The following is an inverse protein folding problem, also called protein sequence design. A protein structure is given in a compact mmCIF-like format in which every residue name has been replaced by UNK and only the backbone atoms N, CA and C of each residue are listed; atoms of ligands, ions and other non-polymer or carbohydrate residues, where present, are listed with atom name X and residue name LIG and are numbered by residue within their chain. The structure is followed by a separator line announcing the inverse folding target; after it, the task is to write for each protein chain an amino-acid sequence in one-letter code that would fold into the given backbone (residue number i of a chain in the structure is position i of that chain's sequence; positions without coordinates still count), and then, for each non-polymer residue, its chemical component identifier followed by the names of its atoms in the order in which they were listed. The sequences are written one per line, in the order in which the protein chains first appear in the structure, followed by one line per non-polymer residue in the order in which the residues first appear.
data_IF_541036504991
#
_entry.id   IF_541036504991
#
_cell.length_a   1.000
_cell.length_b   1.000
_cell.length_c   1.000
_cell.angle_alpha   90.00
_cell.angle_beta   90.00
_cell.angle_gamma   90.00
#
_symmetry.space_group_name_H-M   'P 1'
#
loop_
_entity.id
_entity.type
_entity.pdbx_description
1 polymer ?
#
# COMPACT_ATOMS: atom_id res chain seq x y z
N UNK A 1 -11.25 -37.37 25.53
CA UNK A 1 -12.77 -36.83 24.80
C UNK A 1 -13.09 -35.35 25.08
N UNK A 2 -13.36 -34.62 26.34
CA UNK A 2 -13.17 -33.38 26.51
C UNK A 2 -12.53 -32.77 25.63
N UNK A 3 -11.02 -32.77 25.77
CA UNK A 3 -9.88 -31.89 25.22
C UNK A 3 -10.18 -31.69 23.27
N UNK A 4 -10.60 -32.50 22.96
CA UNK A 4 -10.81 -33.14 21.46
C UNK A 4 -12.14 -32.41 20.84
N UNK A 5 -12.85 -32.64 21.95
CA UNK A 5 -14.60 -31.08 21.78
C UNK A 5 -14.36 -29.90 21.76
N UNK A 6 -13.07 -29.61 22.73
CA UNK A 6 -12.72 -28.16 22.94
C UNK A 6 -12.30 -27.84 21.56
N UNK A 7 -11.02 -28.30 21.32
CA UNK A 7 -10.48 -28.41 20.33
C UNK A 7 -11.29 -28.50 18.91
N UNK A 8 -12.02 -28.74 18.46
CA UNK A 8 -13.33 -29.15 17.46
C UNK A 8 -14.54 -27.97 17.63
N UNK A 9 -14.70 -27.25 18.84
CA UNK A 9 -15.52 -25.86 19.16
C UNK A 9 -14.33 -24.75 18.58
N UNK A 10 -13.46 -24.86 19.24
CA UNK A 10 -12.32 -23.94 18.86
C UNK A 10 -12.04 -23.36 17.51
N UNK A 11 -11.80 -24.61 16.94
CA UNK A 11 -11.65 -24.84 15.86
C UNK A 11 -12.80 -23.98 14.53
N UNK A 12 -13.79 -24.39 14.96
CA UNK A 12 -14.88 -24.44 14.18
C UNK A 12 -15.22 -22.87 14.02
N UNK A 13 -15.49 -22.39 15.69
CA UNK A 13 -15.16 -20.72 15.94
C UNK A 13 -14.16 -19.98 15.19
N UNK A 14 -12.98 -20.30 14.93
CA UNK A 14 -12.08 -20.07 14.46
C UNK A 14 -12.25 -19.74 12.98
N UNK A 15 -12.67 -21.16 12.37
CA UNK A 15 -13.43 -20.84 10.35
C UNK A 15 -14.42 -20.13 10.67
N UNK A 16 -15.24 -19.98 11.51
CA UNK A 16 -16.23 -19.21 11.14
C UNK A 16 -15.57 -17.81 11.29
N UNK A 17 -14.81 -17.32 12.19
CA UNK A 17 -14.41 -15.89 12.08
C UNK A 17 -13.38 -15.55 10.79
N UNK A 18 -13.03 -16.53 10.25
CA UNK A 18 -12.11 -16.61 9.34
C UNK A 18 -13.03 -16.52 8.22
N UNK A 19 -13.74 -16.94 7.87
CA UNK A 19 -15.14 -16.96 6.62
C UNK A 19 -15.87 -15.94 6.78
N UNK A 20 -16.09 -15.14 8.21
CA UNK A 20 -16.98 -13.71 8.22
C UNK A 20 -16.36 -12.91 7.92
N UNK A 21 -14.70 -12.61 7.92
CA UNK A 21 -13.85 -11.43 7.53
C UNK A 21 -13.85 -11.62 6.07
N UNK A 22 -13.67 -12.61 5.88
CA UNK A 22 -13.37 -12.83 4.34
C UNK A 22 -14.39 -12.15 3.48
N UNK A 23 -15.55 -12.58 4.06
CA UNK A 23 -16.76 -12.17 2.72
C UNK A 23 -17.08 -10.47 3.27
N UNK A 24 -16.39 -10.08 4.47
CA UNK A 24 -16.26 -8.84 5.01
C UNK A 24 -15.41 -7.50 4.36
N UNK A 25 -14.14 -8.48 3.84
CA UNK A 25 -13.15 -7.65 3.05
C UNK A 25 -13.19 -7.94 1.53
N UNK A 26 -13.68 -8.90 1.19
CA UNK A 26 -13.64 -8.90 -0.32
C UNK A 26 -15.17 -9.49 -0.80
N UNK A 27 -14.65 -9.03 -2.31
CA UNK A 27 -16.21 -9.51 -3.06
C UNK A 27 -16.27 -10.71 -3.74
N UNK A 28 -15.56 -11.50 -3.46
CA UNK A 28 -15.45 -13.23 -4.04
C UNK A 28 -15.84 -13.44 -2.54
N UNK A 29 -16.17 -15.26 -2.49
CA UNK A 29 -16.12 -16.17 -1.66
C UNK A 29 -15.20 -16.40 -0.85
N UNK A 30 -14.88 -16.56 0.14
CA UNK A 30 -14.00 -16.61 1.25
C UNK A 30 -12.66 -17.69 0.75
N UNK A 31 -13.98 -18.64 0.30
CA UNK A 31 -13.13 -19.87 0.08
C UNK A 31 -13.13 -20.41 -1.10
N UNK A 32 -13.47 -19.43 -2.36
CA UNK A 32 -13.07 -19.32 -3.45
C UNK A 32 -11.29 -19.24 -3.67
N UNK A 33 -10.86 -20.04 -4.66
CA UNK A 33 -9.51 -19.76 -5.20
C UNK A 33 -9.03 -20.25 -6.47
N UNK A 34 -8.71 -19.07 -6.81
CA UNK A 34 -8.15 -19.33 -8.60
C UNK A 34 -6.75 -20.49 -8.63
N UNK A 35 -6.72 -21.10 -8.25
CA UNK A 35 -5.34 -21.79 -7.78
C UNK A 35 -4.45 -21.88 -9.11
N UNK A 36 -5.21 -22.02 -9.98
CA UNK A 36 -4.56 -22.15 -11.87
C UNK A 36 -3.19 -21.06 -12.25
N UNK A 37 -3.30 -19.72 -11.40
CA UNK A 37 -2.15 -18.97 -11.35
C UNK A 37 -0.83 -19.79 -10.52
N UNK A 38 -1.30 -20.43 -9.67
CA UNK A 38 0.30 -20.78 -8.56
C UNK A 38 0.94 -21.43 -9.29
N UNK A 39 1.09 -22.33 -10.45
CA UNK A 39 2.04 -22.98 -10.57
C UNK A 39 2.59 -22.37 -12.33
N UNK A 40 1.69 -21.13 -12.52
CA UNK A 40 2.09 -20.61 -13.92
C UNK A 40 3.92 -20.14 -13.63
N UNK A 41 4.53 -19.30 -14.88
CA UNK A 41 5.02 -18.78 -14.73
C UNK A 41 4.83 -17.76 -15.20
N UNK A 42 3.37 -17.63 -15.46
CA UNK A 42 2.72 -16.10 -15.75
C UNK A 42 3.14 -14.86 -14.70
N UNK A 43 3.01 -14.17 -14.40
CA UNK A 43 3.41 -12.49 -13.69
C UNK A 43 2.09 -12.73 -12.93
N UNK A 44 1.66 -12.43 -11.60
CA UNK A 44 0.81 -12.26 -10.77
C UNK A 44 0.72 -10.76 -10.45
N UNK A 45 0.14 -9.84 -10.13
CA UNK A 45 0.05 -8.84 -9.75
C UNK A 45 -0.96 -8.30 -8.74
N UNK A 46 -0.70 -7.71 -7.90
CA UNK A 46 -1.70 -7.32 -6.58
C UNK A 46 -1.05 -5.52 -6.63
N UNK A 47 -2.62 -4.90 -6.97
CA UNK A 47 -1.97 -3.01 -6.44
C UNK A 47 -2.45 -3.03 -4.71
N UNK A 48 -1.58 -2.66 -4.15
CA UNK A 48 -2.21 -2.36 -2.80
C UNK A 48 -2.04 -0.42 -2.47
N UNK A 49 -3.11 -0.34 -2.07
CA UNK A 49 -3.46 0.88 -2.31
C UNK A 49 -3.43 1.36 -0.43
N UNK A 50 -3.06 2.47 -0.26
CA UNK A 50 -2.90 3.23 0.88
C UNK A 50 -3.46 4.25 0.93
N UNK A 51 -4.94 5.00 1.98
CA UNK A 51 -5.89 5.90 1.78
C UNK A 51 -6.28 6.28 3.12
N UNK A 52 -6.61 7.52 3.12
CA UNK A 52 -6.47 8.57 4.65
C UNK A 52 -7.70 8.07 5.14
N UNK A 53 -9.42 7.90 4.40
CA UNK A 53 -10.16 7.54 5.43
C UNK A 53 -10.73 8.65 6.33
N UNK A 54 -11.93 8.56 6.74
CA UNK A 54 -12.33 9.24 7.47
C UNK A 54 -13.63 10.05 6.43
N UNK A 55 -14.73 11.08 7.05
CA UNK A 55 -15.86 11.97 6.28
C UNK A 55 -15.19 13.11 5.80
N UNK A 56 -14.48 13.65 5.29
CA UNK A 56 -13.88 14.73 5.07
C UNK A 56 -13.30 14.92 3.49
N UNK A 57 -13.33 16.29 2.94
CA UNK A 57 -12.88 16.07 1.31
C UNK A 57 -11.76 15.46 1.02
N UNK A 58 -11.50 14.37 0.49
CA UNK A 58 -10.19 14.02 -0.04
C UNK A 58 -9.80 12.75 0.85
N UNK A 59 -11.10 12.44 1.58
CA UNK A 59 -10.38 10.78 2.68
C UNK A 59 -10.54 9.93 1.51
N UNK A 60 -10.68 10.16 0.24
CA UNK A 60 -10.68 8.87 -0.83
C UNK A 60 -9.41 8.93 -1.44
N UNK A 61 -8.54 9.67 -0.94
CA UNK A 61 -6.98 10.25 -2.13
C UNK A 61 -6.30 8.58 -1.98
N UNK A 62 -6.11 8.15 -2.78
CA UNK A 62 -4.69 7.31 -2.81
C UNK A 62 -3.32 7.22 -2.34
N UNK A 63 -3.03 7.62 -1.25
CA UNK A 63 -1.56 8.26 -1.12
C UNK A 63 -0.56 7.38 -1.12
N UNK A 64 -0.89 5.61 -1.18
CA UNK A 64 0.21 4.80 -1.33
C UNK A 64 -0.13 3.77 -2.33
N UNK A 65 0.31 3.46 -3.73
CA UNK A 65 0.06 2.86 -4.71
C UNK A 65 1.42 2.13 -4.76
N UNK A 66 1.73 0.56 -4.70
CA UNK A 66 2.45 -0.41 -4.92
C UNK A 66 2.04 -1.45 -5.13
N UNK A 67 2.66 -1.71 -6.58
CA UNK A 67 2.38 -2.84 -7.24
C UNK A 67 3.09 -4.15 -6.80
N UNK A 68 3.05 -5.40 -5.97
CA UNK A 68 3.60 -6.13 -5.79
C UNK A 68 3.00 -7.29 -6.61
N UNK A 69 4.09 -7.42 -7.47
CA UNK A 69 4.28 -8.09 -8.51
C UNK A 69 4.80 -9.64 -8.48
N UNK A 70 4.74 -10.92 -8.50
CA UNK A 70 5.44 -12.04 -8.72
C UNK A 70 5.51 -13.22 -9.40
N UNK A 71 6.31 -13.92 -10.18
CA UNK A 71 6.27 -15.47 -10.72
C UNK A 71 5.87 -16.31 -9.77
N UNK A 72 4.51 -16.82 -9.73
CA UNK A 72 4.43 -18.25 -8.95
C UNK A 72 5.07 -18.93 -8.89
N UNK A 73 5.73 -19.76 -9.92
CA UNK A 73 6.41 -20.58 -10.15
C UNK A 73 8.18 -20.72 -9.57
N UNK A 74 8.86 -19.62 -9.47
CA UNK A 74 9.89 -19.19 -8.72
C UNK A 74 9.93 -18.58 -7.95
N UNK A 75 9.02 -18.02 -7.46
CA UNK A 75 8.29 -17.11 -6.16
C UNK A 75 9.15 -15.58 -6.45
N UNK A 76 9.68 -15.15 -7.43
CA UNK A 76 10.19 -13.91 -7.41
C UNK A 76 9.56 -12.81 -7.64
N UNK A 77 9.95 -11.75 -6.42
CA UNK A 77 8.87 -11.10 -6.11
C UNK A 77 9.59 -9.79 -6.36
N UNK A 78 8.61 -8.44 -6.75
CA UNK A 78 9.01 -6.90 -7.06
C UNK A 78 7.99 -6.29 -6.50
N UNK A 79 8.42 -4.95 -6.01
CA UNK A 79 7.71 -3.96 -5.43
C UNK A 79 7.78 -3.00 -6.07
N UNK A 80 7.01 -2.31 -6.81
CA UNK A 80 6.51 -1.25 -7.90
C UNK A 80 5.54 -0.01 -7.42
N UNK A 81 6.36 0.76 -6.57
CA UNK A 81 5.78 1.90 -6.52
C UNK A 81 5.75 2.95 -7.34
N UNK A 82 4.24 3.54 -6.97
CA UNK A 82 3.87 4.74 -8.33
C UNK A 82 3.61 5.82 -7.52
N UNK A 83 4.34 6.81 -8.20
CA UNK A 83 4.15 8.20 -7.35
C UNK A 83 2.53 9.16 -7.35
N UNK A 84 1.95 9.22 -6.15
CA UNK A 84 0.70 9.55 -6.39
C UNK A 84 0.24 10.83 -6.71
N UNK A 85 1.06 11.68 -7.32
CA UNK A 85 1.21 12.87 -7.99
C UNK A 85 1.43 12.73 -9.76
N UNK A 86 1.47 11.58 -9.97
CA UNK A 86 1.90 11.24 -11.50
C UNK A 86 0.55 11.70 -11.86
N UNK A 87 0.53 12.73 -13.24
CA UNK A 87 0.18 13.57 -13.88
C UNK A 87 -0.64 12.62 -15.01
N UNK A 88 -2.04 12.29 -15.04
CA UNK A 88 -2.62 11.21 -15.72
C UNK A 88 -3.88 11.94 -16.22
N UNK A 89 -4.26 11.28 -17.60
CA UNK A 89 -5.78 11.33 -18.15
C UNK A 89 -6.55 10.27 -16.98
N UNK A 90 -7.42 11.04 -16.78
CA UNK A 90 -8.77 10.66 -15.90
C UNK A 90 -9.91 11.40 -16.21
N UNK A 91 -10.98 10.19 -16.53
CA UNK A 91 -10.72 9.21 -17.36
C UNK A 91 -9.73 8.88 -18.55
N UNK A 92 -9.26 7.68 -19.00
CA UNK A 92 -8.37 7.67 -20.23
C UNK A 92 -8.77 8.34 -21.40
N UNK A 93 -8.46 8.76 -22.35
CA UNK A 93 -8.49 9.56 -23.19
C UNK A 93 -9.91 10.55 -23.68
N UNK A 94 -10.02 10.89 -22.06
CA UNK A 94 -11.00 12.21 -22.22
C UNK A 94 -10.44 13.64 -22.11
N UNK A 95 -9.06 13.76 -22.32
CA UNK A 95 -8.22 15.17 -22.67
C UNK A 95 -8.39 15.82 -21.05
N UNK A 96 -8.86 15.21 -20.06
CA UNK A 96 -9.13 15.70 -18.54
C UNK A 96 -7.88 14.68 -18.00
N UNK A 97 -7.16 15.58 -17.05
CA UNK A 97 -6.32 15.33 -16.04
C UNK A 97 -6.13 15.32 -14.65
N UNK A 98 -5.73 14.69 -14.15
CA UNK A 98 -5.36 14.14 -12.51
C UNK A 98 -4.12 13.70 -11.93
N UNK A 99 -3.94 14.44 -10.37
CA UNK A 99 -2.87 13.45 -10.16
C UNK A 99 -3.36 11.75 -10.01
N UNK A 100 -2.86 10.96 -10.06
CA UNK A 100 -3.45 9.55 -10.03
C UNK A 100 -4.12 9.21 -9.08
N UNK A 101 -3.99 9.92 -8.08
CA UNK A 101 -3.96 9.35 -6.37
C UNK A 101 -5.66 10.03 -6.45
N UNK A 102 -6.24 10.53 -7.34
CA UNK A 102 -7.54 11.03 -7.42
C UNK A 102 -8.39 10.01 -8.50
N UNK A 103 -8.02 8.81 -9.47
CA UNK A 103 -8.68 8.36 -9.92
C UNK A 103 -9.40 7.35 -9.09
N UNK A 104 -9.00 6.58 -7.88
CA UNK A 104 -10.07 6.08 -7.05
C UNK A 104 -11.55 6.84 -6.60
N UNK A 105 -11.20 7.94 -6.25
CA UNK A 105 -12.00 9.06 -5.38
C UNK A 105 -12.97 9.41 -6.82
N UNK A 106 -12.50 9.86 -7.99
CA UNK A 106 -13.88 10.47 -9.18
C UNK A 106 -14.34 8.79 -9.15
N UNK A 107 -13.68 7.55 -9.56
CA UNK A 107 -14.38 6.64 -10.53
C UNK A 107 -15.39 6.25 -9.30
N UNK A 108 -15.12 5.92 -7.75
CA UNK A 108 -16.13 5.47 -6.87
C UNK A 108 -16.93 6.20 -6.42
N UNK A 109 -17.46 7.14 -7.16
CA UNK A 109 -18.11 8.38 -6.65
C UNK A 109 -18.06 9.10 -5.39
N UNK A 110 -16.60 8.99 -4.85
CA UNK A 110 -16.41 9.53 -3.43
C UNK A 110 -16.36 8.09 -2.67
N UNK A 111 -16.06 7.03 -3.07
CA UNK A 111 -15.89 5.87 -1.73
C UNK A 111 -17.18 5.40 -2.06
N UNK A 112 -18.76 5.34 -2.58
CA UNK A 112 -19.85 4.98 -2.23
C UNK A 112 -19.76 4.05 -3.07
N UNK A 113 -18.91 3.39 -4.40
CA UNK A 113 -18.95 2.06 -4.92
C UNK A 113 -17.21 1.91 -4.93
N UNK A 114 -16.45 1.38 -4.28
CA UNK A 114 -15.30 1.28 -3.76
C UNK A 114 -14.60 0.04 -5.38
N UNK A 115 -15.19 -0.76 -5.68
CA UNK A 115 -15.04 -2.03 -6.27
C UNK A 115 -15.18 -1.01 -7.63
N UNK A 116 -15.62 -0.44 -8.04
CA UNK A 116 -15.42 0.40 -9.27
C UNK A 116 -14.93 1.43 -9.56
N UNK A 117 -14.24 2.15 -8.28
CA UNK A 117 -12.76 2.95 -8.12
C UNK A 117 -11.88 2.19 -8.16
N UNK A 118 -11.69 0.98 -7.31
CA UNK A 118 -10.14 0.29 -7.37
C UNK A 118 -10.41 -0.52 -8.47
N UNK A 119 -11.28 -1.04 -9.30
CA UNK A 119 -11.40 -1.53 -10.67
C UNK A 119 -10.34 -0.50 -11.72
N UNK A 120 -11.22 1.13 -11.64
CA UNK A 120 -10.52 2.17 -12.37
C UNK A 120 -9.50 2.13 -11.69
N UNK A 121 -8.26 2.26 -10.78
CA UNK A 121 -7.22 2.28 -10.17
C UNK A 121 -6.09 1.24 -10.71
N UNK A 122 -6.64 -0.07 -10.85
CA UNK A 122 -5.74 -1.06 -11.37
C UNK A 122 -5.77 -1.20 -12.83
N UNK A 123 -6.99 -0.53 -13.45
CA UNK A 123 -7.36 -0.28 -15.10
C UNK A 123 -5.92 0.36 -15.41
N UNK A 124 -5.66 2.12 -14.75
CA UNK A 124 -5.15 3.31 -14.76
C UNK A 124 -3.51 2.93 -14.60
N UNK A 125 -3.07 2.02 -13.22
CA UNK A 125 -1.95 1.33 -12.91
C UNK A 125 -1.15 0.35 -14.33
N UNK A 126 -2.18 -0.39 -15.09
CA UNK A 126 -2.31 -1.16 -15.95
C UNK A 126 -1.68 -0.60 -17.24
N UNK A 127 -2.51 0.51 -17.63
CA UNK A 127 -2.03 1.27 -18.36
C UNK A 127 -0.94 1.97 -18.67
N UNK A 128 -0.27 3.00 -17.22
CA UNK A 128 0.64 3.21 -17.17
C UNK A 128 2.02 2.59 -16.80
N UNK A 129 2.13 1.63 -16.75
CA UNK A 129 3.34 0.44 -16.34
C UNK A 129 3.35 -0.48 -17.28
N UNK A 130 2.06 -0.97 -18.12
CA UNK A 130 2.11 -1.88 -19.21
C UNK A 130 2.05 -3.21 -18.26
N UNK A 131 1.83 -3.65 -17.11
CA UNK A 131 1.55 -4.37 -16.26
C UNK A 131 0.29 -5.39 -16.39
N UNK A 132 0.10 -6.60 -16.05
CA UNK A 132 -1.57 -6.53 -16.15
C UNK A 132 -2.22 -6.77 -14.78
N UNK A 133 -2.76 -5.79 -14.36
CA UNK A 133 -2.94 -5.45 -12.70
C UNK A 133 -4.58 -5.48 -12.34
N UNK A 134 -4.93 -6.99 -12.09
CA UNK A 134 -6.11 -7.09 -11.96
C UNK A 134 -6.62 -7.46 -10.60
N UNK A 135 -5.62 -7.41 -9.55
CA UNK A 135 -5.79 -7.87 -7.95
C UNK A 135 -5.88 -6.39 -7.70
N UNK A 136 -6.68 -6.29 -6.64
CA UNK A 136 -6.31 -5.07 -5.65
C UNK A 136 -6.67 -5.23 -3.93
N UNK A 137 -5.78 -4.69 -3.03
CA UNK A 137 -6.28 -4.17 -2.15
C UNK A 137 -6.27 -3.07 -1.57
N UNK A 138 -6.89 -2.49 -0.79
CA UNK A 138 -7.35 -1.14 0.05
C UNK A 138 -7.40 -1.20 1.36
N UNK A 139 -6.39 -0.40 2.17
CA UNK A 139 -6.79 -0.53 3.45
C UNK A 139 -6.51 1.17 3.77
N UNK A 140 -7.53 2.01 4.70
CA UNK A 140 -7.17 3.24 5.53
C UNK A 140 -6.07 3.50 6.48
N UNK A 141 -5.83 4.23 6.94
CA UNK A 141 -4.97 4.64 8.08
C UNK A 141 -5.28 4.17 9.37
N UNK A 142 -6.35 3.75 9.77
CA UNK A 142 -7.03 3.09 10.95
C UNK A 142 -7.11 1.97 10.60
N UNK A 143 -7.25 1.38 9.81
CA UNK A 143 -7.13 -0.25 9.53
C UNK A 143 -5.39 -0.72 9.21
N UNK A 144 -4.83 0.39 8.70
CA UNK A 144 -2.78 -0.12 8.67
C UNK A 144 -2.82 -0.02 10.73
N UNK A 145 -3.21 0.72 11.26
CA UNK A 145 -2.91 0.96 12.55
C UNK A 145 -3.16 -0.56 12.87
N UNK A 146 -4.75 -0.13 13.28
CA UNK A 146 -5.01 -1.94 13.69
C UNK A 146 -4.42 -3.07 13.29
N UNK A 147 -4.04 -2.96 11.98
CA UNK A 147 -3.23 -4.16 11.34
C UNK A 147 -1.91 -4.50 11.94
N UNK A 148 -1.10 -3.16 12.10
CA UNK A 148 0.23 -3.81 12.73
C UNK A 148 0.76 -3.67 14.08
N UNK A 149 -0.69 -3.34 14.52
CA UNK A 149 -0.77 -3.68 16.21
C UNK A 149 -1.43 -5.04 16.29
N UNK A 150 -2.05 -5.48 15.66
CA UNK A 150 -2.65 -7.04 15.19
C UNK A 150 -1.49 -8.43 15.50
N UNK A 151 -0.42 -7.76 14.50
CA UNK A 151 0.57 -8.57 14.43
C UNK A 151 1.48 -8.46 15.14
N UNK A 152 1.26 -7.43 16.32
CA UNK A 152 2.00 -7.03 17.46
C UNK A 152 3.66 -6.40 17.16
N UNK A 153 3.05 -5.25 16.13
CA UNK A 153 3.89 -3.92 15.80
C UNK A 153 5.27 -5.13 14.17
N UNK A 154 6.27 -3.95 14.02
CA UNK A 154 7.23 -4.62 13.04
C UNK A 154 8.29 -4.05 13.24
N UNK A 155 9.34 -4.72 12.89
CA UNK A 155 10.96 -4.62 13.44
C UNK A 155 11.15 -3.88 12.04
N UNK A 156 11.59 -2.29 12.04
CA UNK A 156 12.13 -1.36 10.49
C UNK A 156 13.34 -1.36 11.18
N UNK A 157 14.42 -1.63 9.52
CA UNK A 157 15.64 -0.82 9.79
C UNK A 157 15.90 0.87 9.41
N UNK A 158 15.33 1.65 9.68
CA UNK A 158 15.62 2.78 9.44
C UNK A 158 17.36 3.27 8.84
N UNK A 159 16.94 3.73 7.69
CA UNK A 159 18.21 3.98 6.76
C UNK A 159 19.18 4.76 7.16
N UNK A 160 18.59 6.19 7.83
CA UNK A 160 18.93 6.94 7.85
C UNK A 160 18.28 8.16 9.10
N UNK A 161 19.31 8.61 10.12
CA UNK A 161 18.72 9.65 10.96
C UNK A 161 17.95 10.63 10.51
N UNK A 162 16.45 11.12 10.76
CA UNK A 162 15.68 12.16 10.30
C UNK A 162 14.43 12.24 11.02
N UNK A 163 14.22 13.63 11.17
CA UNK A 163 13.18 14.59 11.77
C UNK A 163 12.24 15.26 10.56
N UNK A 164 10.55 15.27 11.27
CA UNK A 164 9.94 15.56 9.81
C UNK A 164 8.93 16.15 10.97
N UNK A 165 7.39 16.20 9.95
CA UNK A 165 6.61 16.62 10.53
C UNK A 165 5.19 16.43 9.35
N UNK A 166 4.05 16.02 9.48
CA UNK A 166 2.71 16.65 8.43
C UNK A 166 1.58 16.64 9.10
N UNK A 167 0.84 17.04 8.47
CA UNK A 167 -0.78 17.43 8.87
C UNK A 167 -1.13 16.33 9.50
N UNK A 168 -1.99 16.72 11.27
CA UNK A 168 -2.20 15.99 11.60
C UNK A 168 -3.66 15.22 11.13
N UNK A 169 -4.40 15.95 10.27
CA UNK A 169 -5.61 15.24 9.26
C UNK A 169 -5.21 16.36 7.89
N UNK A 170 -6.35 15.97 6.98
CA UNK A 170 -6.03 16.03 5.35
C UNK A 170 -6.61 17.45 5.42
N UNK A 171 -7.61 18.01 6.34
CA UNK A 171 -8.15 19.17 6.26
C UNK A 171 -7.69 20.67 7.47
N UNK A 172 -6.74 21.07 6.66
CA UNK A 172 -6.36 22.29 8.00
C UNK A 172 -7.61 23.43 8.29
N UNK A 173 -8.80 23.03 8.24
CA UNK A 173 -9.81 23.78 8.57
C UNK A 173 -10.38 22.59 9.86
N UNK A 174 -10.78 21.44 9.69
CA UNK A 174 -10.74 20.49 10.74
C UNK A 174 -9.72 20.96 12.16
N UNK A 175 -8.32 20.54 11.48
CA UNK A 175 -6.93 21.00 12.95
C UNK A 175 -5.82 21.19 11.68
N UNK A 176 -5.20 22.52 11.77
CA UNK A 176 -4.11 23.05 11.38
C UNK A 176 -2.91 22.59 11.91
N UNK A 177 -2.90 21.55 13.30
CA UNK A 177 -1.15 21.25 13.54
C UNK A 177 -1.06 19.82 13.07
N UNK A 178 0.26 19.60 13.25
CA UNK A 178 1.24 19.05 12.61
C UNK A 178 1.77 17.96 13.90
N UNK A 179 1.97 16.59 13.36
CA UNK A 179 2.31 15.88 14.00
C UNK A 179 3.68 15.83 13.56
N UNK A 180 4.69 15.84 14.73
CA UNK A 180 6.64 15.93 14.67
C UNK A 180 6.83 14.73 14.71
N UNK A 181 7.94 14.38 14.59
CA UNK A 181 7.99 12.96 14.55
C UNK A 181 10.05 13.17 14.34
N UNK A 182 10.83 11.99 14.93
CA UNK A 182 12.10 11.76 15.02
C UNK A 182 12.31 10.21 15.06
N UNK A 183 13.62 9.76 13.93
CA UNK A 183 13.65 8.41 14.15
C UNK A 183 14.97 8.83 13.70
N UNK A 184 15.62 7.55 14.43
CA UNK A 184 17.34 7.57 14.31
C UNK A 184 17.61 6.15 14.25
N UNK A 185 18.41 6.35 12.81
CA UNK A 185 19.20 5.69 12.54
C UNK A 185 19.06 3.76 12.71
N UNK A 186 19.10 3.03 12.28
CA UNK A 186 19.14 1.48 13.21
C UNK A 186 17.48 0.71 12.98
N UNK A 187 17.74 -0.77 13.59
CA UNK A 187 16.75 -1.16 14.33
C UNK A 187 15.36 -0.59 15.08
N UNK A 188 14.38 -0.50 14.93
CA UNK A 188 13.13 0.18 15.25
C UNK A 188 12.25 -0.92 15.37
N UNK A 189 11.55 -0.97 16.69
CA UNK A 189 10.17 -1.71 16.68
C UNK A 189 8.88 -0.46 16.68
N UNK A 190 8.23 -0.56 15.63
CA UNK A 190 7.29 -0.07 15.33
C UNK A 190 5.45 -0.26 15.47
N UNK A 191 5.15 0.33 16.64
CA UNK A 191 3.81 0.11 16.77
C UNK A 191 3.11 0.40 15.38
N UNK A 192 1.25 0.30 15.33
CA UNK A 192 0.66 0.46 14.51
C UNK A 192 0.72 2.74 14.43
N UNK A 193 0.89 3.28 15.58
CA UNK A 193 1.01 4.53 15.81
C UNK A 193 2.65 4.88 14.94
N UNK A 194 3.52 4.18 15.26
CA UNK A 194 4.98 4.70 15.28
C UNK A 194 5.26 4.24 13.42
N UNK A 195 4.54 3.23 13.21
CA UNK A 195 4.68 3.13 11.23
C UNK A 195 3.94 3.65 10.88
N UNK A 196 2.88 3.87 11.46
CA UNK A 196 2.41 5.42 10.13
C UNK A 196 2.53 6.78 9.92
N UNK A 197 2.97 6.72 11.17
CA UNK A 197 3.68 8.01 11.94
C UNK A 197 5.06 8.16 10.43
N UNK A 198 6.06 6.91 10.53
CA UNK A 198 7.11 6.51 9.49
C UNK A 198 6.53 7.00 8.29
N UNK A 199 6.00 6.22 7.86
CA UNK A 199 4.78 6.30 6.18
C UNK A 199 4.28 7.35 6.04
N UNK A 200 4.32 8.24 7.10
CA UNK A 200 3.49 9.74 6.69
C UNK A 200 4.34 11.07 6.69
N UNK A 201 5.37 11.03 7.54
CA UNK A 201 6.37 12.12 7.51
C UNK A 201 7.04 12.83 6.19
N UNK A 202 6.77 13.37 5.95
CA UNK A 202 7.04 14.74 4.93
C UNK A 202 7.67 16.15 5.08
N UNK A 203 7.53 16.86 5.48
CA UNK A 203 7.39 18.18 6.15
C UNK A 203 9.13 18.34 6.48
N UNK A 204 9.10 19.17 6.27
CA UNK A 204 10.72 19.69 6.82
C UNK A 204 9.84 19.90 8.33
N UNK A 205 11.08 20.09 9.01
CA UNK A 205 11.10 20.45 10.66
C UNK A 205 10.18 21.88 10.64
N UNK A 206 11.39 23.08 9.41
CA UNK A 206 11.03 23.91 9.91
C UNK A 206 9.62 24.94 9.20
N UNK A 207 9.03 23.48 8.82
CA UNK A 207 7.16 24.16 8.40
C UNK A 207 6.18 24.12 9.94
N UNK A 208 7.05 23.27 10.46
CA UNK A 208 5.98 22.93 11.85
C UNK A 208 6.73 23.27 13.27
N UNK A 209 8.12 23.68 13.15
CA UNK A 209 8.60 24.05 14.14
C UNK A 209 9.53 25.25 13.85
N UNK A 210 10.71 25.39 15.22
CA UNK A 210 12.00 25.84 14.92
C UNK A 210 13.07 24.65 14.94
N UNK A 211 12.87 23.76 14.79
CA UNK A 211 14.08 22.74 14.86
C UNK A 211 15.12 22.43 13.70
N UNK A 212 15.29 22.53 13.38
CA UNK A 212 16.63 21.87 11.67
C UNK A 212 16.22 20.77 11.44
N UNK A 213 15.71 20.62 10.16
CA UNK A 213 15.63 19.55 9.70
C UNK A 213 17.19 18.70 9.59
N UNK A 214 17.21 17.12 10.03
CA UNK A 214 18.33 16.94 10.28
C UNK A 214 18.71 16.03 8.87
N UNK A 215 17.69 15.10 7.57
CA UNK A 215 18.15 14.96 6.63
C UNK A 215 16.83 15.23 5.60
N UNK A 216 17.40 15.86 4.64
CA UNK A 216 15.86 16.39 3.43
C UNK A 216 16.11 15.53 2.33
N UNK A 217 16.78 14.84 2.39
CA UNK A 217 16.53 13.53 1.18
C UNK A 217 15.38 12.38 1.75
N UNK A 218 15.34 12.15 2.91
CA UNK A 218 14.41 11.47 3.35
C UNK A 218 12.72 12.00 3.10
N UNK A 219 12.75 13.69 2.81
CA UNK A 219 11.29 13.88 3.07
C UNK A 219 10.97 14.46 1.91
N UNK A 220 11.72 13.68 0.40
CA UNK A 220 10.90 14.03 -1.11
C UNK A 220 9.42 12.93 -0.55
N UNK A 221 8.67 12.83 -1.45
CA UNK A 221 7.78 11.36 -1.83
C UNK A 221 8.04 10.41 -2.26
N UNK A 222 9.36 9.87 -2.57
CA UNK A 222 10.06 9.03 -2.98
C UNK A 222 10.82 8.91 -1.78
N UNK A 223 11.42 9.30 -0.74
CA UNK A 223 11.98 9.23 0.56
C UNK A 223 10.09 8.60 1.27
N UNK A 224 9.58 8.80 0.95
CA UNK A 224 7.83 8.50 2.04
C UNK A 224 7.99 6.86 0.78
N UNK A 225 7.85 6.75 -0.43
CA UNK A 225 7.59 5.64 -1.02
C UNK A 225 8.78 4.39 -0.66
N UNK A 226 9.68 4.41 -0.70
CA UNK A 226 10.74 4.04 0.00
C UNK A 226 10.11 3.30 1.68
N UNK A 227 10.21 4.23 2.39
CA UNK A 227 9.39 3.98 3.86
C UNK A 227 8.28 3.14 4.26
N UNK A 228 7.71 3.12 2.88
CA UNK A 228 6.37 2.58 2.94
C UNK A 228 6.44 1.27 2.48
N UNK A 229 7.19 0.79 1.29
CA UNK A 229 8.01 -0.49 1.14
C UNK A 229 8.75 -1.28 2.40
N UNK A 230 9.60 -0.52 2.86
CA UNK A 230 10.34 -1.07 4.21
C UNK A 230 8.93 -1.19 5.77
N UNK A 231 8.22 -0.63 5.61
CA UNK A 231 6.64 -1.17 6.37
C UNK A 231 6.12 -2.55 6.02
N UNK A 232 5.80 -2.31 4.34
CA UNK A 232 5.47 -3.25 3.62
C UNK A 232 5.95 -4.71 3.54
N UNK A 233 7.32 -4.79 3.30
CA UNK A 233 8.34 -6.16 3.69
C UNK A 233 8.20 -6.49 5.15
N UNK A 234 8.39 -5.67 6.48
CA UNK A 234 8.21 -5.90 7.73
C UNK A 234 6.86 -6.90 8.15
N UNK A 235 5.80 -5.93 7.59
CA UNK A 235 5.04 -6.93 8.05
C UNK A 235 4.41 -7.77 7.18
N UNK A 236 5.18 -8.17 6.29
CA UNK A 236 4.58 -9.73 5.24
C UNK A 236 5.37 -10.06 6.04
N UNK A 237 6.63 -9.84 6.48
CA UNK A 237 7.41 -10.77 7.42
C UNK A 237 6.78 -11.51 8.36
N UNK A 238 6.42 -10.06 9.34
CA UNK A 238 5.66 -10.87 10.24
C UNK A 238 4.58 -11.84 10.51
N UNK A 239 3.47 -11.02 9.31
CA UNK A 239 2.23 -12.34 9.35
C UNK A 239 2.74 -13.74 8.86
N UNK A 240 4.17 -14.28 8.50
CA UNK A 240 4.59 -15.44 8.29
C UNK A 240 4.71 -16.33 9.50
N UNK A 241 4.80 -15.66 10.55
CA UNK A 241 5.04 -15.83 12.06
C UNK A 241 3.80 -16.69 12.57
N UNK A 242 3.64 -17.80 13.01
CA UNK A 242 2.53 -18.72 13.12
C UNK A 242 2.01 -18.03 14.29
N UNK A 243 2.95 -17.89 15.44
CA UNK A 243 3.03 -16.79 16.63
C UNK A 243 1.86 -15.57 16.84
N UNK A 244 1.95 -15.06 15.16
CA UNK A 244 0.93 -13.93 15.57
C UNK A 244 -0.65 -14.02 15.11
N UNK A 245 -0.71 -14.82 14.61
CA UNK A 245 -2.24 -15.77 14.61
C UNK A 245 -3.31 -15.66 15.46
N UNK A 246 -3.11 -16.41 16.69
CA UNK A 246 -4.11 -15.64 17.43
C UNK A 246 -4.16 -14.26 17.89
N UNK A 247 -3.85 -13.74 17.78
CA UNK A 247 -3.30 -12.32 17.98
C UNK A 247 -4.22 -11.39 16.83
N UNK A 248 -3.87 -11.73 15.65
CA UNK A 248 -4.64 -11.11 14.31
C UNK A 248 -6.30 -12.03 14.36
N UNK A 249 -6.31 -12.76 14.87
CA UNK A 249 -7.63 -13.31 14.37
C UNK A 249 -8.48 -12.69 15.56
N UNK A 250 -8.27 -12.50 16.56
CA UNK A 250 -8.81 -11.42 17.73
C UNK A 250 -9.14 -10.11 17.28
N UNK A 251 -8.18 -9.72 16.23
CA UNK A 251 -8.55 -8.02 15.81
C UNK A 251 -9.48 -8.38 14.20
N UNK A 252 -10.04 -9.48 13.60
CA UNK A 252 -10.20 -9.29 12.28
C UNK A 252 -11.84 -8.45 12.51
N UNK A 253 -12.07 -8.62 13.10
CA UNK A 253 -13.65 -7.68 13.60
C UNK A 253 -13.43 -6.55 13.63
N UNK A 254 -12.35 -5.59 13.64
CA UNK A 254 -12.04 -4.32 13.84
C UNK A 254 -11.45 -4.14 12.48
N UNK A 255 -10.49 -5.25 11.78
CA UNK A 255 -10.39 -5.26 10.41
C UNK A 255 -11.31 -4.81 9.22
N UNK A 256 -12.23 -5.25 9.21
CA UNK A 256 -13.15 -6.11 8.43
C UNK A 256 -14.01 -5.03 6.97
N UNK A 257 -14.14 -3.79 8.63
CA UNK A 257 -14.53 -2.77 7.57
C UNK A 257 -13.27 -1.72 6.79
N UNK A 258 -12.31 -1.97 7.32
CA UNK A 258 -10.95 -0.91 6.57
C UNK A 258 -9.85 -1.74 5.59
N UNK A 259 -10.25 -2.76 5.69
CA UNK A 259 -9.76 -4.06 4.91
C UNK A 259 -10.55 -4.01 3.38
N UNK A 260 -9.84 -3.85 2.32
CA UNK A 260 -10.93 -3.86 1.11
C UNK A 260 -10.27 -4.67 0.09
N UNK A 261 -10.58 -5.70 -0.59
CA UNK A 261 -9.86 -6.63 -1.76
C UNK A 261 -10.79 -6.88 -2.80
N UNK A 262 -10.50 -7.32 -3.76
CA UNK A 262 -11.14 -8.23 -5.01
C UNK A 262 -11.10 -9.48 -5.27
N UNK A 263 -9.71 -9.54 -4.19
CA UNK A 263 -9.44 -11.41 -4.19
C UNK A 263 -9.99 -11.99 -2.98
N UNK A 264 -10.34 -13.28 -3.17
CA UNK A 264 -10.92 -14.01 -1.91
C UNK A 264 -9.64 -14.28 -1.16
N UNK A 265 -10.15 -14.48 0.41
CA UNK A 265 -9.21 -14.56 1.64
C UNK A 265 -8.11 -15.77 1.12
N UNK A 266 -8.91 -16.99 0.81
CA UNK A 266 -8.01 -17.87 0.48
C UNK A 266 -6.79 -17.47 -0.90
N UNK A 267 -7.16 -16.84 -1.74
CA UNK A 267 -5.90 -16.31 -3.04
C UNK A 267 -5.23 -15.37 -2.50
N UNK A 268 -5.65 -14.84 -1.49
CA UNK A 268 -4.61 -13.82 -0.80
C UNK A 268 -3.47 -14.24 0.22
N UNK A 269 -4.01 -15.48 0.95
CA UNK A 269 -3.28 -16.12 1.65
C UNK A 269 -2.23 -17.10 0.82
N UNK A 270 -2.37 -17.39 -0.24
CA UNK A 270 -1.61 -18.15 -1.33
C UNK A 270 -0.71 -17.08 -1.95
N UNK A 271 -1.22 -16.09 -2.18
CA UNK A 271 -0.35 -14.94 -2.49
C UNK A 271 0.67 -14.55 -1.95
N UNK A 272 0.36 -14.55 -0.34
CA UNK A 272 0.99 -13.85 0.82
C UNK A 272 2.05 -15.31 0.72
N UNK A 273 1.87 -16.26 1.02
CA UNK A 273 2.84 -17.63 1.28
C UNK A 273 3.92 -17.64 -0.18
N UNK A 274 3.52 -17.39 -1.36
CA UNK A 274 4.30 -17.56 -2.04
C UNK A 274 5.07 -16.26 -2.48
N UNK A 275 4.99 -15.60 -1.92
CA UNK A 275 5.70 -14.14 -2.24
C UNK A 275 7.39 -14.32 -1.32
N UNK A 276 8.06 -14.13 -2.28
CA UNK A 276 9.87 -14.11 -1.32
C UNK A 276 9.99 -12.74 -1.34
N UNK A 277 10.02 -11.71 0.24
CA UNK A 277 10.60 -10.35 0.10
C UNK A 277 12.01 -10.76 0.73
N UNK A 278 12.39 -11.86 1.26
CA UNK A 278 13.74 -11.90 1.85
C UNK A 278 14.77 -12.03 0.79
N UNK A 279 14.13 -12.93 -0.38
CA UNK A 279 15.09 -13.40 -1.70
C UNK A 279 15.60 -11.52 -1.62
N UNK A 280 17.33 -11.44 -2.05
CA UNK A 280 18.15 -10.19 -2.26
C UNK A 280 18.30 -10.21 -3.45
N UNK A 281 17.43 -10.85 -4.47
CA UNK A 281 16.77 -10.53 -5.67
C UNK A 281 15.97 -9.39 -5.86
N UNK A 282 14.60 -9.44 -4.65
CA UNK A 282 13.68 -8.99 -4.81
C UNK A 282 14.07 -6.89 -5.25
N UNK A 283 13.61 -7.20 -6.58
CA UNK A 283 13.31 -5.88 -7.08
C UNK A 283 12.63 -4.47 -6.34
N UNK A 284 13.11 -3.86 -5.84
CA UNK A 284 12.54 -2.75 -5.62
C UNK A 284 12.34 -1.40 -6.22
N UNK A 285 11.56 -1.29 -7.01
CA UNK A 285 11.08 -0.38 -8.21
C UNK A 285 10.63 0.89 -7.77
N UNK A 286 11.19 1.70 -7.67
CA UNK A 286 10.55 2.93 -7.14
C UNK A 286 10.57 3.96 -8.64
N UNK A 287 9.47 4.74 -9.05
CA UNK A 287 9.64 5.37 -9.98
C UNK A 287 9.85 7.18 -9.24
N UNK A 288 10.88 7.68 -10.04
CA UNK A 288 11.24 9.07 -9.41
C UNK A 288 12.18 9.65 -10.82
N UNK A 289 12.74 10.90 -9.94
CA UNK A 289 13.43 12.01 -11.02
C UNK A 289 14.63 11.53 -11.21
N UNK A 290 15.41 10.58 -10.71
CA UNK A 290 16.70 10.33 -10.80
C UNK A 290 16.70 9.34 -11.71
N UNK A 291 15.80 8.50 -12.07
CA UNK A 291 15.42 7.29 -13.63
C UNK A 291 14.35 7.98 -14.57
N UNK A 292 12.92 7.96 -14.33
CA UNK A 292 12.05 7.99 -15.93
C UNK A 292 11.13 9.34 -15.33
N UNK A 293 11.18 9.66 -13.76
CA UNK A 293 10.02 10.92 -13.86
C UNK A 293 10.26 12.23 -13.80
N UNK A 294 10.12 13.55 -14.03
CA UNK A 294 10.34 14.96 -13.76
C UNK A 294 8.88 15.35 -12.91
N UNK A 295 9.32 16.63 -12.54
CA UNK A 295 8.70 17.65 -11.54
C UNK A 295 8.21 18.86 -12.67
N UNK A 296 6.58 18.71 -12.91
CA UNK A 296 6.30 19.87 -13.77
C UNK A 296 5.06 20.23 -12.77
N UNK A 297 4.24 21.78 -13.23
CA UNK A 297 3.39 22.41 -12.80
C UNK A 297 1.95 22.28 -13.81
N UNK A 298 0.98 21.93 -13.08
CA UNK A 298 -0.14 21.60 -14.37
C UNK A 298 -0.63 22.87 -14.19
N UNK A 299 -1.57 23.39 -15.20
CA UNK A 299 -2.37 25.00 -15.44
C UNK A 299 -2.79 25.29 -14.35
N UNK A 300 -3.42 24.71 -13.38
CA UNK A 300 -3.85 25.23 -12.21
C UNK A 300 -2.93 25.47 -11.13
N UNK A 301 -1.77 25.24 -11.34
CA UNK A 301 -0.23 25.66 -10.45
C UNK A 301 -0.15 24.96 -9.49
N UNK A 302 -0.53 23.64 -9.43
CA UNK A 302 -0.19 22.11 -8.84
C UNK A 302 0.88 22.03 -9.12
N UNK A 303 1.93 21.24 -8.12
CA UNK A 303 3.01 20.64 -7.94
C UNK A 303 2.66 19.33 -8.62
N UNK A 304 3.23 18.79 -9.74
CA UNK A 304 2.46 16.94 -10.70
C UNK A 304 4.05 16.79 -10.55
N UNK A 305 4.07 15.20 -10.95
CA UNK A 305 4.88 14.15 -11.39
C UNK A 305 4.54 13.82 -13.22
N UNK A 306 5.44 14.05 -14.34
CA UNK A 306 5.49 13.65 -15.03
C UNK A 306 6.56 12.99 -16.04
N UNK A 307 6.07 11.68 -16.54
CA UNK A 307 7.41 10.97 -17.28
C UNK A 307 8.58 11.79 -17.99
N UNK A 308 9.35 11.86 -17.57
CA UNK A 308 10.68 12.93 -18.49
C UNK A 308 10.70 12.84 -20.13
N UNK A 309 10.65 14.29 -20.25
CA UNK A 309 10.52 14.83 -21.53
C UNK A 309 9.06 14.31 -21.93
N UNK A 310 7.75 14.27 -21.05
CA UNK A 310 6.87 13.74 -21.42
C UNK A 310 6.72 12.32 -22.05
N UNK A 311 7.47 11.49 -22.20
CA UNK A 311 7.99 10.24 -22.94
C UNK A 311 6.94 9.35 -22.19
N UNK A 312 5.74 8.75 -22.21
CA UNK A 312 5.01 7.55 -21.39
C UNK A 312 5.71 6.47 -21.70
N UNK A 313 6.28 6.33 -23.16
CA UNK A 313 6.59 4.75 -23.04
C UNK A 313 7.84 4.35 -21.96
N UNK A 314 8.93 5.14 -21.88
CA UNK A 314 10.08 5.55 -20.74
C UNK A 314 9.38 4.45 -19.10
N UNK A 315 7.97 4.83 -18.65
CA UNK A 315 7.90 3.73 -17.40
C UNK A 315 7.39 2.83 -17.94
N UNK A 316 6.92 1.81 -18.87
CA UNK A 316 6.83 0.35 -18.72
C UNK A 316 8.20 -0.57 -19.20
N UNK A 317 8.79 0.55 -19.74
CA UNK A 317 10.12 0.05 -20.45
C UNK A 317 11.09 0.05 -19.39
N UNK A 318 11.20 1.02 -18.24
CA UNK A 318 11.91 0.87 -17.34
C UNK A 318 11.58 -0.37 -16.27
N UNK A 319 9.92 -0.06 -16.02
CA UNK A 319 9.66 -1.64 -15.26
C UNK A 319 10.30 -2.88 -15.72
N UNK A 320 9.86 -2.81 -17.21
CA UNK A 320 10.18 -4.14 -17.72
C UNK A 320 11.80 -4.69 -17.81
N UNK A 321 12.75 -3.38 -17.34
CA UNK A 321 14.23 -3.82 -17.75
C UNK A 321 14.87 -4.05 -16.07
N UNK A 322 13.81 -3.89 -14.97
CA UNK A 322 13.84 -4.29 -13.73
C UNK A 322 13.25 -5.32 -13.20
N UNK A 323 12.16 -5.25 -13.78
CA UNK A 323 11.60 -6.79 -13.80
C UNK A 323 12.30 -8.15 -13.75
N UNK A 324 12.19 -9.01 -12.91
CA UNK A 324 13.09 -10.22 -12.88
C UNK A 324 12.37 -10.96 -13.88
N UNK A 325 13.53 -11.33 -15.23
CA UNK A 325 12.57 -12.14 -16.30
C UNK A 325 12.85 -14.00 -15.99
#
# INVERSE_FOLDING_TARGET
MLILVVLIIVGVITTQRVLAFGSAISSESPTSTKTGYMTTSDRTNLLVMGYGGGKHDGANLTDSLVVISMIPSTQHTSLVSIPRDLWVQNPPDSGKFSKINAVYQTASNNGENRQVGADAMAKKISLVTGMDVKNWMMIDFTGFKQFIDSIGGVDVYVPDSFNACYPKNDDAATDASWIKVDFEKGNQHMDGATAISYARAREPMNVCSTTPTKNMAELSDFGRSARQQLIIKAALGKIRDITVWPRFLGAMDSLEKTIHTNMSLADLGLFSQKMDLNDPHTAHIGLNTENVMAIDTSDDGQSIVVPRGNNWALIPEYIKQKLYN
#
